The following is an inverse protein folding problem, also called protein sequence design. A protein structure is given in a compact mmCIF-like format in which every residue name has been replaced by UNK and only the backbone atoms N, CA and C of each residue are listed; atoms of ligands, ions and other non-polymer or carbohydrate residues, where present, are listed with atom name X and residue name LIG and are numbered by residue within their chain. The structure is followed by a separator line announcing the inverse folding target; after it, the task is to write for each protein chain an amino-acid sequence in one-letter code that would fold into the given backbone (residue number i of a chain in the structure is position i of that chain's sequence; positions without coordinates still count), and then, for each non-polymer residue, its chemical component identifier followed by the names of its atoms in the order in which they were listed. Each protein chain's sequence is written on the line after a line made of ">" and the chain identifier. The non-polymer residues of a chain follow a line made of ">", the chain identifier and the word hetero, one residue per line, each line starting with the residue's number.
data_IF_808379693496
#
_entry.id   IF_808379693496
#
_cell.length_a   1.000
_cell.length_b   1.000
_cell.length_c   1.000
_cell.angle_alpha   90.00
_cell.angle_beta   90.00
_cell.angle_gamma   90.00
#
_symmetry.space_group_name_H-M   'P 1'
#
loop_
_entity.id
_entity.type
_entity.pdbx_description
1 polymer ?
#
# COMPACT_ATOMS: atom_id res chain seq x y z
N UNK A 1 -57.84 -0.19 13.09
CA UNK A 1 -57.03 -0.98 13.74
C UNK A 1 -55.90 -2.22 12.77
N UNK A 2 -56.83 -3.00 12.20
CA UNK A 2 -56.17 -3.82 11.26
C UNK A 2 -55.40 -3.66 10.42
N UNK A 3 -55.80 -2.50 9.57
CA UNK A 3 -54.98 -2.23 8.06
C UNK A 3 -53.78 -1.51 9.14
N UNK A 4 -53.66 -0.58 10.08
CA UNK A 4 -52.90 0.19 10.80
C UNK A 4 -51.31 -0.99 11.44
N UNK A 5 -52.25 -2.10 12.22
CA UNK A 5 -51.50 -3.12 12.20
C UNK A 5 -50.38 -3.98 11.33
N UNK A 6 -51.05 -3.93 10.36
CA UNK A 6 -50.32 -5.10 9.39
C UNK A 6 -49.96 -4.15 8.55
N UNK A 7 -49.65 -2.94 8.54
CA UNK A 7 -49.13 -1.84 7.95
C UNK A 7 -47.44 -2.07 8.63
N UNK A 8 -47.80 -1.38 9.95
CA UNK A 8 -46.71 -2.05 11.23
C UNK A 8 -45.69 -2.89 11.11
N UNK A 9 -46.41 -3.86 10.93
CA UNK A 9 -45.90 -5.42 10.94
C UNK A 9 -44.80 -4.94 9.28
N UNK A 10 -45.64 -4.85 8.14
CA UNK A 10 -44.78 -4.80 7.18
C UNK A 10 -43.19 -4.10 6.90
N UNK A 11 -43.62 -2.82 7.77
CA UNK A 11 -42.50 -1.63 8.08
C UNK A 11 -41.63 -2.39 8.60
N UNK A 12 -41.63 -3.41 9.90
CA UNK A 12 -41.17 -3.95 10.56
C UNK A 12 -39.85 -5.03 9.92
N UNK A 13 -40.60 -5.69 8.97
CA UNK A 13 -40.15 -7.22 8.34
C UNK A 13 -39.17 -6.47 7.16
N UNK A 14 -39.57 -5.16 6.35
CA UNK A 14 -39.00 -4.58 5.51
C UNK A 14 -37.45 -4.09 6.11
N UNK A 15 -37.50 -3.42 7.20
CA UNK A 15 -36.56 -2.97 7.84
C UNK A 15 -35.53 -4.53 8.23
N UNK A 16 -36.12 -5.14 9.25
CA UNK A 16 -35.37 -6.39 9.53
C UNK A 16 -34.42 -7.16 7.93
N UNK A 17 -35.14 -7.21 7.20
CA UNK A 17 -34.10 -7.46 5.98
C UNK A 17 -33.33 -6.37 4.87
N UNK A 18 -33.76 -5.21 5.60
CA UNK A 18 -32.98 -3.92 4.54
C UNK A 18 -31.45 -4.22 4.36
N UNK A 19 -30.29 -5.48 5.41
CA UNK A 19 -29.23 -5.21 4.89
C UNK A 19 -28.83 -6.38 4.17
N UNK A 20 -29.74 -7.42 4.35
CA UNK A 20 -30.12 -8.66 3.63
C UNK A 20 -29.91 -8.24 2.25
N UNK A 21 -31.36 -7.93 1.68
CA UNK A 21 -31.35 -7.12 0.33
C UNK A 21 -30.21 -6.29 -0.19
N UNK A 22 -29.65 -5.76 0.20
CA UNK A 22 -29.19 -4.33 0.45
C UNK A 22 -27.38 -5.37 0.06
N UNK A 23 -27.16 -6.58 0.28
CA UNK A 23 -26.06 -7.09 0.09
C UNK A 23 -26.18 -8.26 -1.03
N UNK A 24 -27.61 -8.72 -1.39
CA UNK A 24 -28.25 -9.28 -2.64
C UNK A 24 -27.84 -8.66 -3.93
N UNK A 25 -28.65 -7.19 -3.75
CA UNK A 25 -28.63 -6.08 -4.33
C UNK A 25 -26.98 -5.69 -5.00
N UNK A 26 -26.25 -5.57 -4.04
CA UNK A 26 -24.75 -5.65 -4.07
C UNK A 26 -23.98 -6.52 -4.81
N UNK A 27 -24.04 -7.76 -4.34
CA UNK A 27 -23.68 -9.02 -5.42
C UNK A 27 -24.12 -8.90 -6.47
N UNK A 28 -25.32 -8.52 -7.04
CA UNK A 28 -25.50 -8.39 -8.36
C UNK A 28 -25.46 -7.25 -8.99
N UNK A 29 -24.89 -6.09 -8.21
CA UNK A 29 -23.96 -4.52 -8.87
C UNK A 29 -22.11 -5.04 -9.16
N UNK A 30 -22.06 -5.95 -8.21
CA UNK A 30 -20.19 -6.48 -8.21
C UNK A 30 -20.05 -7.20 -9.33
N UNK A 31 -21.40 -8.46 -9.47
CA UNK A 31 -21.16 -9.45 -11.08
C UNK A 31 -21.31 -8.49 -12.25
N UNK A 32 -22.82 -7.53 -12.55
CA UNK A 32 -22.63 -6.86 -13.71
C UNK A 32 -21.40 -6.26 -14.05
N UNK A 33 -21.11 -4.89 -12.72
CA UNK A 33 -20.03 -4.14 -13.16
C UNK A 33 -18.65 -4.46 -13.24
N UNK A 34 -18.20 -6.13 -12.69
CA UNK A 34 -16.76 -6.13 -12.64
C UNK A 34 -15.63 -5.34 -12.08
N UNK A 35 -15.93 -4.99 -11.20
CA UNK A 35 -14.82 -3.28 -10.45
C UNK A 35 -13.82 -4.22 -10.45
N UNK A 36 -13.75 -5.73 -10.14
CA UNK A 36 -12.95 -7.03 -9.77
C UNK A 36 -13.10 -8.17 -9.92
N UNK A 37 -12.30 -9.16 -9.93
CA UNK A 37 -12.66 -10.33 -10.14
C UNK A 37 -11.72 -11.31 -8.98
N UNK A 38 -12.29 -12.96 -9.37
CA UNK A 38 -11.88 -13.39 -8.24
C UNK A 38 -10.15 -13.52 -8.57
N UNK A 39 -9.17 -13.63 -8.00
CA UNK A 39 -7.92 -13.58 -7.81
C UNK A 39 -7.17 -12.41 -8.35
N UNK A 40 -8.13 -11.35 -7.83
CA UNK A 40 -7.68 -10.10 -7.81
C UNK A 40 -6.80 -9.72 -6.54
N UNK A 41 -5.93 -8.98 -5.99
CA UNK A 41 -5.28 -8.69 -4.80
C UNK A 41 -5.97 -7.11 -4.46
N UNK A 42 -6.97 -7.04 -3.60
CA UNK A 42 -7.64 -5.92 -3.15
C UNK A 42 -7.52 -5.38 -2.11
N UNK A 43 -7.98 -3.87 -1.52
CA UNK A 43 -8.35 -3.62 -0.36
C UNK A 43 -9.51 -3.06 -0.27
N UNK A 44 -10.24 -3.45 0.87
CA UNK A 44 -11.44 -2.77 1.12
C UNK A 44 -11.69 -2.82 2.35
N UNK A 45 -11.60 -1.20 3.10
CA UNK A 45 -12.07 -0.83 4.21
C UNK A 45 -10.29 -1.51 5.44
N UNK A 46 -9.85 -1.08 4.57
CA UNK A 46 -8.21 -1.84 5.34
C UNK A 46 -7.43 -3.25 5.22
N UNK A 47 -8.79 -4.07 5.07
CA UNK A 47 -8.63 -5.47 4.68
C UNK A 47 -7.83 -5.87 3.22
N UNK A 48 -6.90 -6.44 3.48
CA UNK A 48 -6.21 -7.19 2.26
C UNK A 48 -5.59 -8.21 2.28
N UNK A 49 -6.55 -8.44 0.52
CA UNK A 49 -6.43 -9.85 0.15
C UNK A 49 -6.45 -10.36 -0.78
N UNK A 50 -6.21 -11.76 -1.51
CA UNK A 50 -6.78 -12.41 -2.77
C UNK A 50 -8.57 -12.08 -2.87
N UNK A 51 -9.31 -12.26 -3.93
CA UNK A 51 -10.86 -12.38 -4.25
C UNK A 51 -10.54 -13.53 -3.97
N UNK A 52 -10.87 -14.25 -3.06
CA UNK A 52 -11.15 -15.71 -3.57
C UNK A 52 -12.48 -16.03 -4.10
N UNK A 53 -13.77 -15.67 -3.73
CA UNK A 53 -14.98 -15.98 -4.42
C UNK A 53 -15.79 -14.57 -4.36
N UNK A 54 -16.96 -14.18 -5.19
CA UNK A 54 -17.87 -13.07 -5.11
C UNK A 54 -19.30 -13.90 -5.43
N UNK A 55 -20.05 -14.65 -3.85
CA UNK A 55 -20.84 -14.92 -3.78
C UNK A 55 -22.35 -14.14 -4.01
N UNK A 56 -23.81 -14.17 -3.84
CA UNK A 56 -24.89 -13.15 -4.10
C UNK A 56 -24.51 -12.45 -2.99
N UNK A 57 -24.31 -12.70 -1.43
CA UNK A 57 -24.46 -12.10 -0.43
C UNK A 57 -22.83 -11.48 0.01
N UNK A 58 -21.88 -12.20 -0.23
CA UNK A 58 -20.52 -11.89 0.42
C UNK A 58 -19.22 -11.95 -0.77
N UNK A 59 -18.81 -11.07 -0.56
CA UNK A 59 -17.26 -10.82 -1.06
C UNK A 59 -16.34 -11.98 -0.04
N UNK A 60 -15.41 -12.87 -0.66
CA UNK A 60 -14.33 -13.60 0.48
C UNK A 60 -13.55 -13.08 0.38
N UNK A 61 -12.05 -12.53 0.80
CA UNK A 61 -11.01 -12.17 0.95
C UNK A 61 -10.03 -13.13 1.72
N UNK A 62 -8.87 -14.08 0.93
CA UNK A 62 -8.01 -14.65 1.86
C UNK A 62 -6.91 -13.52 1.56
N UNK A 63 -6.50 -13.43 2.67
CA UNK A 63 -5.24 -12.96 3.37
C UNK A 63 -3.94 -13.28 3.31
N UNK A 64 -3.00 -12.39 3.10
CA UNK A 64 -1.54 -12.94 2.62
C UNK A 64 -0.97 -14.18 3.97
N UNK A 65 -1.56 -13.91 4.88
CA UNK A 65 -1.35 -14.92 5.90
C UNK A 65 -2.49 -16.16 6.11
N UNK A 66 -3.53 -16.15 5.05
CA UNK A 66 -4.21 -17.60 5.06
C UNK A 66 -5.56 -17.45 5.74
N UNK A 67 -5.75 -16.34 5.84
CA UNK A 67 -7.24 -15.81 6.75
C UNK A 67 -8.29 -15.64 5.54
N UNK A 68 -9.60 -15.89 5.82
CA UNK A 68 -10.34 -15.74 5.16
C UNK A 68 -11.32 -14.27 5.91
N UNK A 69 -11.35 -13.00 5.05
CA UNK A 69 -12.23 -12.15 5.37
C UNK A 69 -13.63 -11.75 4.76
N UNK A 70 -14.43 -12.53 5.05
CA UNK A 70 -16.14 -12.28 4.71
C UNK A 70 -16.72 -11.08 4.84
N UNK A 71 -17.05 -10.37 3.83
CA UNK A 71 -17.41 -9.14 3.38
C UNK A 71 -19.08 -8.84 3.35
N UNK A 72 -19.99 -8.69 3.54
CA UNK A 72 -21.06 -8.36 3.01
C UNK A 72 -21.05 -7.57 1.76
N UNK A 73 -21.60 -7.70 0.65
CA UNK A 73 -21.76 -7.27 -0.77
C UNK A 73 -22.31 -5.35 -0.53
N UNK A 74 -23.47 -5.42 0.08
CA UNK A 74 -23.86 -4.29 0.11
C UNK A 74 -22.86 -3.08 1.27
N UNK A 75 -21.75 -3.71 1.69
CA UNK A 75 -20.82 -2.91 2.22
C UNK A 75 -19.55 -2.59 0.78
N UNK A 76 -19.17 -3.51 0.45
CA UNK A 76 -18.50 -3.33 -0.54
C UNK A 76 -18.94 -2.91 -1.82
N UNK A 77 -20.06 -2.95 -2.29
CA UNK A 77 -20.65 -1.59 -3.03
C UNK A 77 -20.29 -0.38 -2.60
N UNK A 78 -20.27 -0.08 -1.55
CA UNK A 78 -20.59 1.25 -0.72
C UNK A 78 -18.63 1.65 -0.40
N UNK A 79 -17.89 0.61 -0.31
CA UNK A 79 -16.81 0.95 0.03
C UNK A 79 -16.14 1.78 -1.24
N UNK A 80 -14.72 2.28 -0.60
CA UNK A 80 -14.15 2.72 -1.29
C UNK A 80 -12.66 1.07 -1.49
N UNK A 81 -12.48 0.56 -2.97
CA UNK A 81 -11.67 -0.65 -3.34
C UNK A 81 -10.68 -0.03 -4.03
N UNK A 82 -9.49 -0.45 -3.53
CA UNK A 82 -7.98 -0.29 -4.08
C UNK A 82 -8.00 -1.76 -4.85
N UNK A 83 -7.50 -1.48 -6.17
CA UNK A 83 -6.97 -2.93 -6.72
C UNK A 83 -5.77 -2.57 -7.08
N UNK A 84 -5.06 -3.79 -6.40
CA UNK A 84 -3.56 -3.55 -7.03
C UNK A 84 -3.26 -4.84 -8.20
N UNK A 85 -4.02 -5.31 -8.51
CA UNK A 85 -4.09 -6.40 -9.76
C UNK A 85 -4.78 -5.72 -11.12
N UNK A 86 -5.31 -4.08 -10.65
CA UNK A 86 -6.12 -4.15 -11.99
C UNK A 86 -4.75 -3.73 -13.16
N UNK A 87 -3.69 -3.48 -13.18
CA UNK A 87 -2.63 -2.96 -14.12
C UNK A 87 -1.89 -3.91 -13.66
N UNK A 88 -0.90 -4.03 -15.06
CA UNK A 88 0.25 -5.10 -15.37
C UNK A 88 1.45 -4.88 -14.60
N UNK A 89 1.69 -3.45 -14.70
CA UNK A 89 2.84 -2.66 -13.81
C UNK A 89 2.46 -1.79 -12.78
N UNK A 90 3.37 -1.45 -11.97
CA UNK A 90 3.24 -0.45 -10.87
C UNK A 90 4.33 -0.03 -10.25
N UNK A 91 4.01 1.29 -10.03
CA UNK A 91 5.62 1.98 -9.16
C UNK A 91 5.66 1.60 -7.99
N UNK A 92 6.81 1.36 -7.29
CA UNK A 92 7.47 0.76 -6.55
C UNK A 92 8.25 2.47 -6.18
N UNK A 93 7.61 2.78 -4.85
CA UNK A 93 8.21 4.29 -4.20
C UNK A 93 9.02 3.44 -2.64
N UNK A 94 10.48 3.84 -2.68
CA UNK A 94 11.29 3.61 -1.22
C UNK A 94 11.99 5.07 -1.02
N UNK A 95 12.15 5.05 0.65
CA UNK A 95 12.72 6.16 0.47
C UNK A 95 14.33 5.67 1.07
N UNK A 96 15.40 6.08 1.31
CA UNK A 96 16.42 6.17 1.55
C UNK A 96 17.42 7.08 2.48
N UNK A 97 17.12 7.30 3.86
CA UNK A 97 18.06 8.60 4.38
C UNK A 97 19.37 8.40 4.64
N UNK A 98 20.14 9.17 4.10
CA UNK A 98 21.46 9.52 4.24
C UNK A 98 22.18 10.57 4.98
N UNK A 99 23.77 10.94 5.83
CA UNK A 99 24.34 11.41 6.65
C UNK A 99 24.26 13.03 5.61
N UNK A 100 24.17 14.07 6.69
CA UNK A 100 24.44 15.48 6.00
C UNK A 100 25.83 15.47 4.91
N UNK A 101 26.87 15.04 6.00
CA UNK A 101 28.20 14.75 5.72
C UNK A 101 28.37 14.13 4.07
N UNK A 102 27.21 13.25 3.78
CA UNK A 102 27.54 12.58 2.33
C UNK A 102 27.28 13.31 1.30
N UNK A 103 27.84 13.15 -0.08
CA UNK A 103 28.18 13.64 -0.96
C UNK A 103 26.47 13.09 -1.79
N UNK A 104 25.49 14.09 -2.11
CA UNK A 104 23.74 13.56 -2.32
C UNK A 104 23.99 13.02 -3.66
N UNK A 105 24.33 13.94 -4.63
CA UNK A 105 24.83 13.31 -6.07
C UNK A 105 25.33 11.93 -6.44
N UNK A 106 26.47 11.60 -5.33
CA UNK A 106 27.17 10.31 -5.12
C UNK A 106 25.94 9.62 -4.92
N UNK A 107 25.40 9.38 -3.88
CA UNK A 107 23.88 8.64 -3.08
C UNK A 107 22.92 8.33 -4.42
N UNK A 108 22.39 9.38 -5.09
CA UNK A 108 21.50 9.35 -6.06
C UNK A 108 21.60 8.62 -7.43
N UNK A 109 23.23 9.01 -7.53
CA UNK A 109 24.02 7.68 -8.72
C UNK A 109 23.84 6.54 -8.16
N UNK A 110 24.56 6.19 -7.17
CA UNK A 110 24.40 4.69 -6.39
C UNK A 110 23.57 3.85 -6.57
N UNK A 111 22.08 4.43 -6.18
CA UNK A 111 20.91 4.12 -6.30
C UNK A 111 20.15 3.96 -7.55
N UNK A 112 20.71 5.02 -8.60
CA UNK A 112 20.42 5.01 -9.89
C UNK A 112 21.18 3.35 -10.84
N UNK A 113 22.16 3.30 -9.93
CA UNK A 113 23.02 2.27 -10.97
C UNK A 113 22.63 1.07 -10.21
N UNK A 114 22.57 0.85 -8.82
CA UNK A 114 21.33 -0.32 -8.74
C UNK A 114 20.13 -0.32 -9.29
N UNK A 115 19.41 0.47 -9.11
CA UNK A 115 17.77 0.37 -9.91
C UNK A 115 17.97 -0.59 -11.13
N UNK A 116 19.04 0.24 -12.12
CA UNK A 116 19.24 -0.05 -13.19
C UNK A 116 20.16 -1.65 -13.60
N UNK A 117 20.90 -2.11 -12.72
CA UNK A 117 20.96 -3.04 -12.90
C UNK A 117 20.33 -4.57 -12.28
N UNK A 118 19.02 -4.12 -11.87
CA UNK A 118 17.80 -4.74 -11.26
C UNK A 118 17.81 -5.39 -12.57
N UNK A 119 17.27 -6.43 -12.71
CA UNK A 119 16.41 -7.14 -13.86
C UNK A 119 15.14 -6.64 -14.19
N UNK A 120 14.06 -6.93 -12.90
CA UNK A 120 12.74 -6.45 -12.80
C UNK A 120 12.46 -4.98 -12.86
N UNK A 121 13.36 -3.98 -12.47
CA UNK A 121 13.17 -2.81 -13.32
C UNK A 121 12.81 -2.59 -14.58
N UNK A 122 12.10 -2.14 -15.08
CA UNK A 122 11.38 -1.71 -16.01
C UNK A 122 11.70 -0.04 -16.14
N UNK A 123 11.70 0.43 -17.70
CA UNK A 123 12.52 1.52 -18.05
C UNK A 123 11.31 2.82 -18.64
N UNK A 124 10.37 1.99 -18.75
CA UNK A 124 9.07 2.41 -19.09
C UNK A 124 8.03 1.88 -18.30
N UNK A 125 7.18 3.09 -17.87
CA UNK A 125 7.05 4.44 -18.26
C UNK A 125 7.84 5.38 -18.22
N UNK A 126 8.76 5.48 -17.03
CA UNK A 126 9.91 6.01 -17.04
C UNK A 126 10.65 5.28 -16.23
N UNK A 127 11.87 6.28 -16.50
CA UNK A 127 13.08 5.82 -15.92
C UNK A 127 13.25 5.90 -14.07
N UNK A 128 14.59 4.92 -13.69
CA UNK A 128 14.50 4.83 -12.40
C UNK A 128 14.70 6.53 -11.82
N UNK A 129 14.25 7.13 -10.69
CA UNK A 129 14.11 8.00 -10.17
C UNK A 129 15.14 8.27 -8.91
N UNK A 130 15.49 9.27 -8.67
CA UNK A 130 16.14 9.06 -7.15
C UNK A 130 16.56 10.65 -6.85
N UNK A 131 16.02 11.22 -6.20
CA UNK A 131 16.08 12.82 -5.44
C UNK A 131 16.04 13.07 -4.00
N UNK A 132 16.00 14.09 -3.93
CA UNK A 132 16.55 14.82 -2.14
C UNK A 132 14.64 15.16 -2.36
N UNK A 133 14.23 14.08 -1.41
CA UNK A 133 12.36 14.25 -0.97
C UNK A 133 12.50 15.48 0.45
N UNK A 134 13.40 15.18 1.05
CA UNK A 134 13.08 16.00 2.65
C UNK A 134 14.96 16.47 3.04
N UNK A 135 15.08 17.39 4.04
CA UNK A 135 16.16 17.51 4.85
C UNK A 135 15.30 17.32 6.19
N UNK A 136 15.63 16.08 6.79
CA UNK A 136 15.36 15.89 7.92
C UNK A 136 15.69 16.41 9.06
N UNK A 137 15.28 16.16 10.36
CA UNK A 137 16.17 16.56 11.39
C UNK A 137 17.53 16.25 11.56
N UNK A 138 17.56 14.69 11.15
CA UNK A 138 18.98 14.14 11.35
C UNK A 138 19.38 13.23 10.14
N UNK A 139 19.00 13.73 8.92
CA UNK A 139 19.57 12.74 7.75
C UNK A 139 18.49 13.58 6.41
N UNK A 140 19.48 13.64 5.45
CA UNK A 140 18.81 14.06 4.02
C UNK A 140 17.85 12.52 3.34
N UNK A 141 16.88 13.05 3.03
CA UNK A 141 15.77 11.59 2.56
C UNK A 141 15.69 11.91 0.85
N UNK A 142 15.90 10.52 0.71
CA UNK A 142 15.88 10.51 -0.76
C UNK A 142 14.90 9.70 -1.48
N UNK A 143 14.23 10.04 -2.02
CA UNK A 143 12.86 9.43 -3.01
C UNK A 143 13.32 8.51 -4.24
N UNK A 144 13.16 7.50 -4.07
CA UNK A 144 13.55 6.58 -5.33
C UNK A 144 12.15 6.06 -5.75
N UNK A 145 11.94 6.16 -7.19
CA UNK A 145 10.72 5.84 -7.70
C UNK A 145 11.56 5.35 -8.97
N UNK A 146 11.00 3.07 -8.89
CA UNK A 146 10.91 2.48 -10.28
C UNK A 146 10.12 2.21 -10.71
N UNK A 147 9.30 1.62 -11.85
CA UNK A 147 8.73 0.65 -12.29
C UNK A 147 9.27 -1.26 -12.37
N UNK A 148 8.02 -1.56 -11.86
CA UNK A 148 8.15 -3.36 -12.43
C UNK A 148 6.96 -3.53 -12.36
N UNK A 149 6.74 -5.25 -12.87
CA UNK A 149 5.21 -5.58 -13.02
C UNK A 149 4.77 -6.20 -11.60
N UNK A 150 3.38 -5.89 -11.61
CA UNK A 150 2.97 -5.98 -10.11
C UNK A 150 3.19 -7.53 -9.50
N UNK A 151 3.42 -8.49 -10.31
CA UNK A 151 3.63 -9.72 -9.35
C UNK A 151 5.60 -10.07 -8.90
N UNK A 152 5.99 -8.69 -9.60
CA UNK A 152 7.33 -8.61 -8.53
C UNK A 152 7.54 -7.91 -7.72
N UNK A 153 6.37 -6.47 -7.34
CA UNK A 153 6.42 -5.80 -6.48
C UNK A 153 6.66 -6.02 -5.21
N UNK A 154 6.25 -7.14 -4.26
CA UNK A 154 6.86 -7.15 -3.33
C UNK A 154 7.98 -7.71 -3.01
N UNK A 155 8.65 -8.73 -3.46
CA UNK A 155 9.87 -9.34 -3.73
C UNK A 155 11.09 -7.98 -4.42
N UNK A 156 10.93 -7.04 -5.20
CA UNK A 156 11.84 -6.20 -5.77
C UNK A 156 11.89 -5.46 -4.42
N UNK A 157 10.94 -5.13 -3.80
CA UNK A 157 10.47 -3.96 -3.02
C UNK A 157 12.30 -4.71 -1.80
N UNK A 158 11.99 -5.56 -1.37
CA UNK A 158 12.81 -6.04 -0.08
C UNK A 158 14.32 -6.35 -1.15
N UNK A 159 14.38 -6.93 -2.26
CA UNK A 159 15.85 -7.13 -2.58
C UNK A 159 16.67 -5.48 -2.98
N UNK A 160 15.68 -4.59 -3.39
CA UNK A 160 16.21 -3.18 -3.32
C UNK A 160 16.66 -2.45 -2.46
N UNK A 161 15.97 -2.92 -1.23
CA UNK A 161 16.02 -2.24 -0.02
C UNK A 161 17.16 -2.72 0.58
N UNK A 162 17.86 -4.29 0.12
CA UNK A 162 18.73 -4.66 0.90
C UNK A 162 20.25 -4.55 -0.39
N UNK A 163 19.71 -4.37 -1.41
CA UNK A 163 20.94 -4.10 -2.31
C UNK A 163 21.23 -2.49 -2.39
N UNK A 164 20.56 -1.88 -2.04
CA UNK A 164 20.72 0.07 -2.27
C UNK A 164 21.71 0.10 -0.66
N UNK A 165 21.27 -0.72 0.31
CA UNK A 165 22.22 -0.69 2.04
C UNK A 165 23.62 -0.98 1.38
N UNK A 166 23.76 -2.33 0.56
CA UNK A 166 24.89 -2.85 0.31
C UNK A 166 26.03 -1.88 -0.44
N UNK A 167 25.58 -1.00 -1.16
CA UNK A 167 26.03 -0.42 -2.29
C UNK A 167 26.33 0.96 -1.40
N UNK A 168 25.82 1.26 -0.69
CA UNK A 168 25.95 2.57 0.18
C UNK A 168 26.97 2.13 1.36
N UNK A 169 27.04 1.23 1.68
CA UNK A 169 28.47 0.44 2.48
C UNK A 169 29.60 0.44 1.47
N UNK A 170 29.53 -0.58 0.49
CA UNK A 170 30.71 0.01 -0.68
C UNK A 170 30.96 1.15 -0.71
N UNK A 171 30.00 2.05 -1.30
CA UNK A 171 30.94 2.99 -1.59
C UNK A 171 30.63 4.95 -0.14
N UNK A 172 30.94 4.21 0.94
CA UNK A 172 31.06 4.96 1.58
C UNK A 172 30.00 6.00 2.12
N UNK A 173 28.75 5.56 1.79
CA UNK A 173 27.11 6.57 2.39
C UNK A 173 26.71 6.14 3.47
N UNK A 174 27.06 6.98 4.71
CA UNK A 174 26.45 6.56 6.07
C UNK A 174 24.87 6.85 5.57
N UNK A 175 24.21 5.42 6.38
CA UNK A 175 23.13 6.11 6.66
C UNK A 175 23.01 6.73 8.01
N UNK A 176 22.22 7.55 8.72
CA UNK A 176 22.66 8.69 10.09
C UNK A 176 21.96 7.86 11.23
N UNK A 177 22.61 7.76 12.14
CA UNK A 177 21.67 7.70 13.44
C UNK A 177 21.40 8.97 13.83
N UNK A 178 19.98 9.23 14.85
CA UNK A 178 19.72 10.09 15.34
C UNK A 178 20.96 11.47 16.01
N UNK A 179 20.30 12.32 14.97
CA UNK A 179 21.74 13.26 15.80
C UNK A 179 21.38 14.56 17.33
N UNK A 180 22.24 14.48 17.85
CA UNK A 180 21.63 15.64 19.01
C UNK A 180 23.16 16.47 19.45
N UNK A 181 22.78 17.82 19.23
CA UNK A 181 23.27 18.91 19.48
C UNK A 181 23.51 18.90 21.27
N UNK A 182 24.36 18.76 21.94
CA UNK A 182 24.18 19.05 23.34
C UNK A 182 25.26 20.20 23.71
N UNK A 183 24.66 21.47 24.34
CA UNK A 183 25.29 22.20 25.21
C UNK A 183 25.64 22.07 26.53
N UNK A 184 26.48 22.16 27.16
CA UNK A 184 26.89 21.90 28.67
C UNK A 184 27.41 23.33 29.45
N UNK A 185 26.79 23.85 29.89
CA UNK A 185 27.17 24.73 30.74
C UNK A 185 27.47 24.34 31.96
N UNK A 186 29.02 24.27 32.38
CA UNK A 186 29.67 23.76 33.54
C UNK A 186 29.22 25.50 34.39
N UNK A 187 28.32 25.48 35.72
CA UNK A 187 28.27 25.96 36.32
C UNK A 187 29.27 26.19 37.72
N UNK A 188 30.28 26.59 37.22
CA UNK A 188 31.29 27.08 38.31
C UNK A 188 31.01 27.61 39.85
N UNK A 189 30.86 26.70 40.98
CA UNK A 189 30.54 26.82 41.96
C UNK A 189 30.87 28.06 42.48
N UNK A 190 30.80 29.24 42.42
CA UNK A 190 31.62 30.65 43.32
C UNK A 190 31.14 30.31 44.66
#
# INVERSE_FOLDING_TARGET
>A
GLLAALSAAAVAVALALKDSLGSIAGGIILLLTKRFKTGDFIEINGEKGNVLQIDMMHTVLKTLDNRHVVIPNGVVVNSQIVDYSSEDIRRLDLAFSISYDNDVKKAESVIISVANAESRVLKTPELPFARVSEYAASSVDIAVQVWCKTSDYLLLKFDLLEEIRRAFDENGITIPYNQLDVHIENKDNS
#
